data_IF_348983797197
#
_entry.id   IF_348983797197
#
_cell.length_a   1.000
_cell.length_b   1.000
_cell.length_c   1.000
_cell.angle_alpha   90.00
_cell.angle_beta   90.00
_cell.angle_gamma   90.00
#
_symmetry.space_group_name_H-M   'P 1'
#
loop_
_entity.id
_entity.type
_entity.pdbx_description
1 polymer ?
#
# COMPACT_ATOMS: atom_id res chain seq x y z
N UNK A 1 3.57 -4.97 4.20
CA UNK A 1 2.08 -3.94 3.28
C UNK A 1 1.18 -3.95 4.07
N UNK A 2 0.81 -2.63 4.16
CA UNK A 2 -0.72 -2.60 4.59
C UNK A 2 -1.75 -1.78 3.38
N UNK A 3 -2.94 -2.10 3.60
CA UNK A 3 -3.89 -1.81 2.40
C UNK A 3 -5.21 -1.12 2.91
N UNK A 4 -5.63 0.12 3.01
CA UNK A 4 -6.98 0.79 3.51
C UNK A 4 -8.13 0.31 3.22
N UNK A 5 -8.99 0.46 3.96
CA UNK A 5 -9.94 -0.21 3.70
C UNK A 5 -10.88 0.58 2.62
N UNK A 6 -12.21 0.56 2.08
CA UNK A 6 -12.74 0.99 1.28
C UNK A 6 -13.23 2.41 1.61
N UNK A 7 -13.30 3.07 2.67
CA UNK A 7 -12.97 4.29 3.21
C UNK A 7 -11.64 4.88 3.30
N UNK A 8 -10.55 4.48 2.92
CA UNK A 8 -9.61 5.38 3.02
C UNK A 8 -8.79 5.15 4.37
N UNK A 9 -7.48 5.26 4.29
CA UNK A 9 -7.12 4.91 5.85
C UNK A 9 -7.59 6.87 6.43
N UNK A 10 -7.93 7.05 7.74
CA UNK A 10 -7.92 8.02 8.39
C UNK A 10 -6.45 8.88 8.61
N UNK A 11 -6.61 10.34 8.89
CA UNK A 11 -5.51 10.70 8.88
C UNK A 11 -4.12 10.40 10.29
N UNK A 12 -5.28 9.82 11.27
CA UNK A 12 -4.66 9.34 12.49
C UNK A 12 -4.15 7.69 12.59
N UNK A 13 -4.49 6.93 11.36
CA UNK A 13 -3.66 5.80 11.47
C UNK A 13 -3.10 5.55 10.58
N UNK A 14 -2.90 6.89 9.29
CA UNK A 14 -1.78 7.16 8.18
C UNK A 14 -0.34 7.28 9.05
N UNK A 15 -0.74 8.14 10.20
CA UNK A 15 0.09 8.55 11.01
C UNK A 15 0.85 7.69 11.95
N UNK A 16 0.15 6.97 12.38
CA UNK A 16 0.53 5.52 13.77
C UNK A 16 1.44 5.00 12.69
N UNK A 17 0.83 4.22 11.69
CA UNK A 17 1.60 3.79 10.63
C UNK A 17 3.09 4.88 10.17
N UNK A 18 3.16 5.52 10.17
CA UNK A 18 4.51 5.98 9.63
C UNK A 18 5.22 5.99 11.10
N UNK A 19 5.02 6.87 11.94
CA UNK A 19 5.06 6.39 13.36
C UNK A 19 5.95 5.02 14.10
N UNK A 20 5.39 3.91 13.11
CA UNK A 20 5.89 2.72 13.64
C UNK A 20 6.49 2.14 12.77
N UNK A 21 7.40 2.66 11.53
CA UNK A 21 8.28 2.60 11.06
C UNK A 21 7.76 2.47 9.15
N UNK A 22 6.26 2.41 9.08
CA UNK A 22 5.77 2.23 7.22
C UNK A 22 6.18 3.05 6.70
N UNK A 23 6.96 2.89 5.09
CA UNK A 23 6.94 3.36 4.25
C UNK A 23 6.06 4.07 3.49
N UNK A 24 5.36 5.15 3.12
CA UNK A 24 4.36 5.38 2.29
C UNK A 24 4.73 5.12 1.09
N UNK A 25 4.02 4.31 -0.11
CA UNK A 25 4.52 4.26 -1.54
C UNK A 25 3.24 4.72 -2.50
N UNK A 26 3.52 4.79 -3.54
CA UNK A 26 3.11 5.25 -4.89
C UNK A 26 2.36 3.89 -5.51
N UNK A 27 1.08 3.54 -6.18
CA UNK A 27 1.24 2.43 -7.00
C UNK A 27 0.82 3.20 -8.22
N UNK A 28 1.08 4.15 -8.52
CA UNK A 28 0.85 5.55 -9.49
C UNK A 28 -0.36 6.29 -9.57
N UNK A 29 -0.76 6.53 -10.85
CA UNK A 29 -1.87 7.98 -11.15
C UNK A 29 -3.45 7.59 -10.65
N UNK A 30 -3.47 6.24 -10.49
CA UNK A 30 -5.15 5.75 -10.54
C UNK A 30 -5.48 5.60 -9.53
N UNK A 31 -6.42 5.79 -8.99
CA UNK A 31 -7.01 5.43 -7.49
C UNK A 31 -7.76 4.40 -7.70
N UNK A 32 -7.20 3.36 -7.11
CA UNK A 32 -7.20 2.03 -6.47
C UNK A 32 -8.36 1.46 -5.41
N UNK A 33 -9.73 0.65 -5.96
CA UNK A 33 -10.12 0.26 -4.72
C UNK A 33 -9.37 -0.79 -4.08
N UNK A 34 -10.00 -1.08 -2.90
CA UNK A 34 -9.23 -2.21 -1.80
C UNK A 34 -8.13 -3.88 -2.88
N UNK A 35 -9.30 -3.82 -3.48
CA UNK A 35 -8.64 -5.14 -3.63
C UNK A 35 -7.65 -5.20 -4.68
N UNK A 36 -8.24 -4.04 -5.76
CA UNK A 36 -6.82 -3.80 -6.53
C UNK A 36 -5.98 -3.54 -6.38
N UNK A 37 -5.71 -2.85 -5.31
CA UNK A 37 -4.67 -2.11 -4.84
C UNK A 37 -4.13 -3.27 -4.04
N UNK A 38 -4.25 -3.97 -3.65
CA UNK A 38 -3.81 -5.63 -2.57
C UNK A 38 -3.61 -6.22 -3.96
N UNK A 39 -4.17 -6.81 -4.75
CA UNK A 39 -3.40 -7.44 -5.68
C UNK A 39 -2.19 -7.34 -6.67
N UNK A 40 -2.04 -5.56 -6.87
CA UNK A 40 -1.18 -5.34 -7.58
C UNK A 40 -0.23 -5.02 -6.67
N UNK A 41 -0.03 -4.93 -5.87
CA UNK A 41 1.18 -4.50 -4.76
C UNK A 41 1.68 -5.77 -4.36
N UNK A 42 1.08 -7.21 -4.52
CA UNK A 42 1.43 -8.23 -4.15
C UNK A 42 1.91 -8.80 -5.60
N UNK A 43 1.49 -8.39 -6.43
CA UNK A 43 2.58 -8.76 -7.89
C UNK A 43 3.72 -8.12 -8.01
N UNK A 44 3.56 -6.49 -8.13
CA UNK A 44 4.91 -5.95 -7.86
C UNK A 44 5.90 -6.16 -6.78
N UNK A 45 5.80 -6.58 -5.65
CA UNK A 45 6.33 -7.13 -4.91
C UNK A 45 6.74 -8.73 -5.34
N UNK A 46 5.96 -9.40 -5.74
CA UNK A 46 6.62 -10.87 -6.43
C UNK A 46 7.53 -10.65 -7.64
N UNK A 47 7.31 -9.66 -8.60
CA UNK A 47 8.27 -8.95 -9.68
C UNK A 47 9.81 -8.48 -9.56
N UNK A 48 9.36 -7.62 -8.41
CA UNK A 48 10.35 -6.82 -7.50
C UNK A 48 11.93 -7.10 -7.81
N UNK A 49 12.55 -6.39 -8.86
CA UNK A 49 14.23 -7.26 -9.05
C UNK A 49 14.97 -7.14 -7.53
N UNK A 50 15.84 -8.23 -7.28
CA UNK A 50 15.92 -8.28 -6.06
C UNK A 50 15.20 -9.68 -5.50
N UNK A 51 14.25 -10.65 -5.76
CA UNK A 51 14.01 -11.60 -4.87
C UNK A 51 14.81 -13.23 -5.94
N UNK A 52 15.91 -12.95 -6.05
CA UNK A 52 17.31 -13.87 -6.27
C UNK A 52 17.79 -14.67 -5.19
#
# INVERSE_FOLDING_TARGET
>A
MVIGPEGDLSPREAKRLTEAGFIAVSLGEARLRTETAALVACTWMALAPGRR
#
